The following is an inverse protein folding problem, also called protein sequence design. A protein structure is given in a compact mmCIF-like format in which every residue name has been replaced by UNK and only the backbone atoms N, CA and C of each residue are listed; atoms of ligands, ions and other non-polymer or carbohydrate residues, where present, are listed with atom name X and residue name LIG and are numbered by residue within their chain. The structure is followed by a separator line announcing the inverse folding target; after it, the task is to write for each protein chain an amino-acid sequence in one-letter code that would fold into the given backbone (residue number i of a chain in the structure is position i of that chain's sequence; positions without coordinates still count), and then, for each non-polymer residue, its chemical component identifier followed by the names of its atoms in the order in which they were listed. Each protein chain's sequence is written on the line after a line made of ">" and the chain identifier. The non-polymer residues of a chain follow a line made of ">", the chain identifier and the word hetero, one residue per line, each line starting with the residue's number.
data_IF_151612189577
#
_entry.id   IF_151612189577
#
_cell.length_a   1.000
_cell.length_b   1.000
_cell.length_c   1.000
_cell.angle_alpha   90.00
_cell.angle_beta   90.00
_cell.angle_gamma   90.00
#
_symmetry.space_group_name_H-M   'P 1'
#
loop_
_entity.id
_entity.type
_entity.pdbx_description
1 polymer ?
#
# COMPACT_ATOMS: atom_id res chain seq x y z
N UNK A 1 -17.43 2.50 4.10
CA UNK A 1 -18.19 1.48 3.70
C UNK A 1 -18.86 0.94 4.77
N UNK A 2 -20.15 0.77 5.07
CA UNK A 2 -20.58 -0.03 6.55
C UNK A 2 -20.19 -1.58 5.97
N UNK A 3 -20.29 -2.30 7.12
CA UNK A 3 -20.12 -3.54 6.94
C UNK A 3 -20.87 -4.64 5.99
N UNK A 4 -21.93 -4.19 5.66
CA UNK A 4 -22.93 -4.63 4.95
C UNK A 4 -22.32 -4.72 3.58
N UNK A 5 -22.13 -3.04 3.01
CA UNK A 5 -21.50 -3.14 1.52
C UNK A 5 -20.52 -3.64 1.33
N UNK A 6 -18.95 -3.61 2.22
CA UNK A 6 -17.91 -4.36 2.81
C UNK A 6 -18.51 -5.92 1.98
N UNK A 7 -19.26 -6.48 3.11
CA UNK A 7 -19.62 -8.10 3.02
C UNK A 7 -20.47 -8.30 1.29
N UNK A 8 -21.45 -7.51 1.04
CA UNK A 8 -21.90 -7.39 -0.57
C UNK A 8 -21.02 -7.54 -1.82
N UNK A 9 -19.73 -7.01 -1.43
CA UNK A 9 -18.51 -6.72 -2.57
C UNK A 9 -17.59 -7.88 -2.04
N UNK A 10 -17.38 -8.40 -1.01
CA UNK A 10 -16.14 -9.47 -0.37
C UNK A 10 -16.81 -10.54 -0.03
N UNK A 11 -16.84 -11.51 -0.61
CA UNK A 11 -17.21 -12.60 0.28
C UNK A 11 -16.61 -13.44 1.51
N UNK A 12 -16.41 -12.43 2.86
CA UNK A 12 -14.98 -12.83 3.54
C UNK A 12 -16.09 -12.44 4.41
N UNK A 13 -15.62 -13.06 5.87
CA UNK A 13 -16.02 -13.70 6.69
C UNK A 13 -16.48 -12.24 7.67
N UNK A 14 -17.43 -12.07 8.92
CA UNK A 14 -17.20 -10.59 9.64
C UNK A 14 -16.41 -10.49 10.42
N UNK A 15 -15.42 -11.56 10.86
CA UNK A 15 -14.20 -11.03 11.61
C UNK A 15 -13.55 -10.51 10.75
N UNK A 16 -13.11 -10.95 9.48
CA UNK A 16 -11.82 -10.12 8.51
C UNK A 16 -12.81 -8.67 8.56
N UNK A 17 -13.81 -8.90 8.53
CA UNK A 17 -14.08 -7.70 7.78
C UNK A 17 -13.89 -6.31 8.90
N UNK A 18 -14.60 -6.88 10.03
CA UNK A 18 -14.29 -6.08 11.47
C UNK A 18 -12.87 -5.61 11.41
N UNK A 19 -12.20 -6.80 11.48
CA UNK A 19 -10.47 -6.26 11.93
C UNK A 19 -9.99 -6.21 10.85
N UNK A 20 -10.18 -5.50 9.45
CA UNK A 20 -9.97 -4.34 8.58
C UNK A 20 -10.46 -3.36 8.81
N UNK A 21 -11.41 -2.99 9.45
CA UNK A 21 -12.39 -1.99 9.61
C UNK A 21 -11.78 -1.62 11.02
N UNK A 22 -11.37 -1.66 12.12
CA UNK A 22 -10.41 -1.25 12.96
C UNK A 22 -8.76 -1.14 12.70
N UNK A 23 -8.63 -0.79 11.62
CA UNK A 23 -7.10 -0.50 10.80
C UNK A 23 -7.31 0.76 10.53
N UNK A 24 -7.00 1.87 11.04
CA UNK A 24 -6.86 3.58 10.73
C UNK A 24 -6.58 4.14 9.56
N UNK A 25 -5.52 3.23 8.81
CA UNK A 25 -4.82 3.85 7.94
C UNK A 25 -5.82 3.55 6.41
N UNK A 26 -5.84 4.63 5.37
CA UNK A 26 -6.70 4.43 4.32
C UNK A 26 -6.61 3.15 3.46
N UNK A 27 -4.92 2.67 2.97
CA UNK A 27 -4.68 1.50 3.05
C UNK A 27 -4.50 0.37 3.99
N UNK A 28 -5.17 -0.85 3.86
CA UNK A 28 -5.70 -1.82 4.63
C UNK A 28 -4.74 -3.39 4.20
N UNK A 29 -4.13 -3.71 5.30
CA UNK A 29 -2.83 -4.95 5.09
C UNK A 29 -4.04 -6.12 5.22
N UNK A 30 -4.00 -6.74 4.59
CA UNK A 30 -5.24 -8.03 4.23
C UNK A 30 -4.37 -9.10 5.19
N UNK A 31 -5.06 -10.61 5.27
CA UNK A 31 -4.40 -11.92 5.94
C UNK A 31 -3.59 -12.02 4.44
N UNK A 32 -2.60 -12.57 4.90
CA UNK A 32 -1.65 -12.93 4.31
C UNK A 32 -1.02 -11.74 3.22
N UNK A 33 -1.03 -10.48 3.35
CA UNK A 33 -0.09 -9.97 2.70
C UNK A 33 1.38 -9.83 2.22
N UNK A 34 1.72 -9.10 1.66
CA UNK A 34 3.10 -9.17 1.99
C UNK A 34 3.43 -7.91 2.20
N UNK A 35 4.01 -7.84 3.20
CA UNK A 35 4.33 -6.37 4.10
C UNK A 35 6.31 -6.30 3.86
N UNK A 36 6.56 -5.06 3.65
CA UNK A 36 8.16 -5.04 4.09
C UNK A 36 8.48 -3.83 5.28
N UNK A 37 9.58 -4.23 6.12
CA UNK A 37 10.15 -3.85 7.34
C UNK A 37 10.48 -1.99 6.32
N UNK A 38 9.77 -0.75 7.29
CA UNK A 38 10.63 0.53 6.67
C UNK A 38 11.39 1.12 7.28
N UNK A 39 11.86 1.94 6.94
CA UNK A 39 12.18 2.12 5.43
C UNK A 39 13.11 1.40 5.05
N UNK A 40 14.04 0.23 5.16
CA UNK A 40 14.52 -0.80 5.15
C UNK A 40 14.56 -2.23 5.90
N UNK A 41 14.65 -2.98 5.15
CA UNK A 41 14.75 -4.31 5.68
C UNK A 41 13.93 -5.43 4.49
N UNK A 42 13.69 -6.46 5.21
CA UNK A 42 13.36 -7.66 4.15
C UNK A 42 11.79 -7.30 3.82
N UNK A 43 10.85 -8.26 2.91
CA UNK A 43 9.89 -8.73 2.68
C UNK A 43 9.47 -9.68 3.56
N UNK A 44 8.13 -9.92 3.69
CA UNK A 44 7.96 -11.06 4.89
C UNK A 44 6.02 -11.56 5.05
N UNK A 45 5.50 -12.43 5.26
CA UNK A 45 4.25 -12.35 4.66
C UNK A 45 3.23 -12.03 5.85
N UNK A 46 2.08 -11.26 5.96
CA UNK A 46 1.67 -10.72 7.46
C UNK A 46 0.70 -12.03 7.86
N UNK A 47 1.41 -12.49 8.93
CA UNK A 47 0.69 -13.37 10.09
C UNK A 47 -0.83 -12.72 11.01
N UNK A 48 -0.05 -12.17 11.43
CA UNK A 48 -1.39 -11.18 12.56
C UNK A 48 -1.39 -9.73 11.74
N UNK A 49 -2.32 -9.82 11.15
CA UNK A 49 -2.94 -8.31 10.52
C UNK A 49 -2.55 -7.57 11.80
N UNK A 50 -3.95 -7.66 12.64
CA UNK A 50 -3.49 -6.01 13.82
C UNK A 50 -2.21 -6.13 14.43
N UNK A 51 -1.48 -6.79 14.46
CA UNK A 51 0.26 -6.09 15.01
C UNK A 51 0.36 -5.67 13.99
N UNK A 52 0.40 -6.36 12.33
CA UNK A 52 1.17 -5.55 11.53
C UNK A 52 0.35 -3.90 11.07
N UNK A 53 -1.31 -3.82 11.58
CA UNK A 53 -1.75 -2.81 11.41
C UNK A 53 -0.64 -1.49 12.34
N UNK A 54 -0.84 -1.88 13.31
CA UNK A 54 -0.20 -1.34 14.41
C UNK A 54 0.96 -0.34 14.27
N UNK A 55 1.74 -2.05 13.59
CA UNK A 55 3.10 -1.52 13.17
C UNK A 55 3.23 -0.57 11.64
N UNK A 56 2.13 -0.68 11.13
CA UNK A 56 1.95 0.21 9.80
C UNK A 56 1.77 1.52 10.38
N UNK A 57 0.52 1.74 10.99
CA UNK A 57 0.51 3.08 11.80
C UNK A 57 1.76 3.45 12.54
N UNK A 58 2.37 2.95 13.29
CA UNK A 58 4.17 3.26 13.62
C UNK A 58 4.97 3.51 12.60
N UNK A 59 4.66 3.66 11.03
CA UNK A 59 5.51 3.49 10.35
C UNK A 59 6.92 2.49 10.14
N UNK A 60 6.39 1.24 10.58
CA UNK A 60 7.71 0.33 10.87
C UNK A 60 8.09 -0.88 9.62
N UNK A 61 6.65 -0.87 9.20
CA UNK A 61 6.41 -1.72 7.55
C UNK A 61 5.47 -1.11 7.07
N UNK A 62 5.03 -1.06 5.56
CA UNK A 62 4.26 -0.91 4.75
C UNK A 62 3.85 -2.16 3.71
N UNK A 63 2.95 -1.61 3.58
CA UNK A 63 1.94 -3.26 2.40
C UNK A 63 3.50 -2.53 1.30
N UNK A 64 2.95 -3.75 0.30
CA UNK A 64 3.23 -3.51 -1.08
C UNK A 64 2.50 -4.17 -2.18
N UNK A 65 3.28 -3.44 -3.21
CA UNK A 65 2.64 -4.17 -4.62
C UNK A 65 3.37 -5.20 -5.06
N UNK A 66 2.99 -5.66 -6.12
CA UNK A 66 3.70 -6.93 -6.85
C UNK A 66 4.08 -6.30 -7.84
N UNK A 67 5.47 -6.70 -8.06
CA UNK A 67 5.75 -6.24 -9.84
C UNK A 67 5.72 -7.68 -10.53
N UNK A 68 5.44 -8.11 -11.01
CA UNK A 68 4.96 -9.14 -11.88
C UNK A 68 6.58 -9.95 -12.35
N UNK A 69 6.65 -11.20 -11.66
CA UNK A 69 7.99 -11.64 -12.19
C UNK A 69 8.02 -13.14 -11.22
N UNK A 70 8.81 -14.19 -11.33
CA UNK A 70 9.27 -15.46 -11.18
C UNK A 70 9.68 -15.77 -9.21
N UNK A 71 10.42 -14.06 -9.27
CA UNK A 71 11.27 -13.92 -7.67
C UNK A 71 10.51 -13.15 -6.92
N UNK A 72 9.67 -12.41 -7.11
CA UNK A 72 9.09 -12.03 -6.03
C UNK A 72 8.20 -13.27 -5.00
N UNK A 73 7.90 -12.42 -4.04
CA UNK A 73 7.45 -13.11 -3.11
C UNK A 73 5.98 -13.66 -2.96
N UNK A 74 5.14 -13.74 -2.98
CA UNK A 74 3.62 -13.95 -3.57
C UNK A 74 3.40 -13.54 -1.97
N UNK A 75 1.68 -13.02 -2.28
CA UNK A 75 0.68 -12.85 -1.21
C UNK A 75 0.20 -14.80 -0.85
N UNK A 76 -0.57 -14.52 -0.20
CA UNK A 76 -1.08 -15.85 0.67
C UNK A 76 -2.44 -15.63 1.26
N UNK A 77 -3.21 -16.82 1.50
CA UNK A 77 -4.90 -16.79 1.80
C UNK A 77 -5.78 -15.36 1.01
N UNK A 78 -6.60 -14.36 2.00
CA UNK A 78 -7.17 -13.38 1.22
C UNK A 78 -6.16 -12.62 0.17
N UNK A 79 -5.67 -12.36 0.89
CA UNK A 79 -4.25 -11.06 0.02
C UNK A 79 -3.83 -11.76 -1.69
N UNK A 80 -3.70 -13.20 -1.20
CA UNK A 80 -3.86 -13.64 -2.97
C UNK A 80 -5.12 -13.65 -3.63
N UNK A 81 -6.65 -13.57 -3.20
CA UNK A 81 -7.18 -14.05 -3.79
C UNK A 81 -7.63 -12.64 -4.76
N UNK A 82 -6.96 -11.93 -3.92
CA UNK A 82 -7.17 -10.67 -4.82
C UNK A 82 -6.33 -9.88 -5.74
N UNK A 83 -4.78 -10.04 -5.39
CA UNK A 83 -3.48 -10.20 -6.19
C UNK A 83 -3.82 -11.01 -7.51
N UNK A 84 -4.28 -12.62 -7.06
CA UNK A 84 -4.11 -13.41 -8.18
C UNK A 84 -5.44 -12.81 -9.26
N UNK A 85 -6.68 -11.43 -9.02
CA UNK A 85 -7.54 -11.49 -9.91
C UNK A 85 -6.39 -10.20 -11.05
N UNK A 86 -6.02 -9.42 -10.66
CA UNK A 86 -5.34 -8.73 -11.24
C UNK A 86 -3.83 -9.33 -11.68
N UNK A 87 -3.38 -10.40 -11.20
CA UNK A 87 -2.00 -11.04 -11.88
C UNK A 87 -2.48 -11.83 -12.87
N UNK A 88 -3.41 -12.47 -13.44
CA UNK A 88 -3.66 -13.38 -14.17
C UNK A 88 -3.54 -13.30 -15.82
N UNK A 89 -3.51 -11.76 -15.81
CA UNK A 89 -3.32 -11.20 -17.54
C UNK A 89 -1.42 -11.06 -17.70
N UNK A 90 -0.91 -11.35 -16.51
CA UNK A 90 0.53 -11.25 -16.03
C UNK A 90 1.07 -12.47 -16.36
N UNK A 91 0.30 -13.98 -16.15
CA UNK A 91 0.82 -14.82 -16.41
C UNK A 91 1.52 -15.62 -17.83
N UNK A 92 1.22 -15.33 -18.18
CA UNK A 92 1.98 -15.42 -19.64
C UNK A 92 3.66 -15.08 -19.52
N UNK A 93 4.00 -14.07 -18.61
CA UNK A 93 5.06 -13.40 -18.60
C UNK A 93 6.07 -13.85 -17.30
N UNK A 94 5.63 -14.19 -16.05
CA UNK A 94 5.99 -14.59 -15.23
C UNK A 94 7.48 -15.07 -14.97
N UNK A 95 8.02 -16.10 -16.35
CA UNK A 95 8.89 -16.61 -16.09
C UNK A 95 10.27 -15.52 -17.05
N UNK A 96 9.48 -14.76 -17.48
CA UNK A 96 10.24 -13.60 -18.33
C UNK A 96 10.77 -12.55 -17.94
N UNK A 97 10.48 -12.48 -16.57
CA UNK A 97 10.56 -11.12 -15.48
C UNK A 97 11.02 -11.68 -14.41
N UNK A 98 11.98 -10.96 -13.80
CA UNK A 98 12.23 -11.47 -12.05
C UNK A 98 11.70 -11.09 -11.01
N UNK A 99 10.90 -10.28 -11.29
CA UNK A 99 10.08 -9.52 -10.32
C UNK A 99 10.73 -8.83 -9.06
N UNK A 100 9.77 -8.27 -8.18
CA UNK A 100 10.00 -7.63 -6.95
C UNK A 100 8.55 -7.56 -5.94
N UNK A 101 9.11 -7.00 -4.99
CA UNK A 101 7.65 -6.31 -4.12
C UNK A 101 8.37 -4.91 -4.17
N UNK A 102 7.32 -3.53 -3.93
CA UNK A 102 7.43 -2.37 -4.08
C UNK A 102 6.32 -2.00 -3.34
N UNK A 103 6.99 -0.69 -2.44
CA UNK A 103 6.19 -0.27 -1.14
C UNK A 103 5.11 0.73 -2.07
N UNK A 104 3.86 -0.18 -1.67
CA UNK A 104 2.54 0.22 -1.98
C UNK A 104 2.36 1.96 -1.33
N UNK A 105 2.68 2.09 -0.39
CA UNK A 105 2.55 3.69 0.33
C UNK A 105 3.99 3.88 0.77
N UNK A 106 4.02 5.50 0.85
CA UNK A 106 5.28 6.38 1.37
C UNK A 106 4.93 7.42 2.52
N UNK A 107 5.69 7.72 2.90
CA UNK A 107 5.37 8.87 4.09
C UNK A 107 5.89 9.92 3.48
N UNK A 108 5.48 11.50 3.37
CA UNK A 108 6.16 12.42 3.09
C UNK A 108 6.61 12.89 4.67
N UNK A 109 7.77 13.05 4.74
CA UNK A 109 8.44 13.36 5.77
C UNK A 109 9.26 15.23 5.67
N UNK A 110 9.22 15.81 6.91
CA UNK A 110 10.13 16.93 6.88
C UNK A 110 8.74 18.07 6.07
N UNK A 111 7.95 17.87 6.28
CA UNK A 111 6.90 18.56 5.22
C UNK A 111 6.45 20.09 5.85
N UNK A 112 7.19 21.14 4.88
CA UNK A 112 6.80 22.26 5.34
C UNK A 112 6.17 23.36 4.16
N UNK A 113 5.18 23.93 4.01
CA UNK A 113 4.79 24.71 2.78
C UNK A 113 4.46 26.19 3.75
N UNK A 114 4.69 26.94 2.84
CA UNK A 114 3.81 28.48 2.40
C UNK A 114 3.44 28.74 1.41
N UNK A 115 2.50 29.75 1.57
CA UNK A 115 1.56 30.40 0.87
C UNK A 115 2.25 31.90 0.24
N UNK A 116 2.66 31.97 -0.97
CA UNK A 116 3.21 33.34 -1.51
C UNK A 116 1.91 34.25 -1.68
N UNK A 117 1.45 35.24 -1.24
CA UNK A 117 0.17 36.23 -1.23
C UNK A 117 0.69 37.00 -2.80
N UNK A 118 1.72 37.19 -2.71
CA UNK A 118 2.01 38.68 -4.44
C UNK A 118 1.94 37.21 -5.17
N UNK A 119 2.39 36.47 -5.76
CA UNK A 119 2.69 35.66 -6.81
C UNK A 119 1.23 34.95 -6.55
N UNK A 120 0.94 34.08 -5.57
CA UNK A 120 -0.58 33.37 -5.51
C UNK A 120 -0.15 31.86 -6.15
N UNK A 121 1.02 31.73 -5.30
CA UNK A 121 1.61 30.40 -5.36
C UNK A 121 1.82 29.39 -4.07
N UNK A 122 1.64 28.09 -4.25
CA UNK A 122 1.77 27.19 -3.07
C UNK A 122 3.24 27.00 -3.01
N UNK A 123 4.03 26.97 -2.28
CA UNK A 123 5.15 25.95 -1.63
C UNK A 123 5.06 24.92 -0.81
N UNK A 124 5.63 24.15 -1.17
CA UNK A 124 5.89 22.61 -0.35
C UNK A 124 7.19 22.19 -0.19
N UNK A 125 7.97 21.72 0.63
CA UNK A 125 8.84 21.20 0.83
C UNK A 125 9.15 19.87 1.87
N UNK A 126 9.32 18.74 1.42
CA UNK A 126 9.15 17.50 1.95
C UNK A 126 10.38 16.45 1.25
N UNK A 127 10.52 15.84 2.15
CA UNK A 127 11.36 14.73 2.08
C UNK A 127 10.58 13.05 1.68
N UNK A 128 11.00 11.98 0.64
CA UNK A 128 11.10 11.27 0.52
C UNK A 128 11.75 9.85 0.23
N UNK A 129 11.57 9.15 0.83
CA UNK A 129 12.49 8.18 0.87
C UNK A 129 12.55 7.70 -0.72
N UNK A 130 13.71 7.06 -0.79
CA UNK A 130 14.24 6.32 -2.62
C UNK A 130 13.31 5.61 -3.23
N UNK A 131 12.98 5.40 -4.61
CA UNK A 131 11.96 4.57 -5.04
C UNK A 131 10.33 5.57 -5.15
N UNK A 132 10.38 6.44 -4.00
CA UNK A 132 9.22 7.43 -4.09
C UNK A 132 9.07 8.30 -5.71
N UNK A 133 7.85 8.98 -5.79
CA UNK A 133 7.55 9.89 -6.50
C UNK A 133 7.21 11.55 -6.13
N UNK A 134 7.29 11.97 -6.23
CA UNK A 134 6.98 13.70 -5.84
C UNK A 134 5.39 14.21 -6.26
N UNK A 135 5.90 13.83 -7.24
CA UNK A 135 4.45 13.75 -8.41
C UNK A 135 3.20 13.28 -7.44
N UNK A 136 3.28 11.25 -7.49
CA UNK A 136 2.48 11.00 -6.52
C UNK A 136 1.78 11.85 -5.20
N UNK A 137 2.42 12.88 -4.52
CA UNK A 137 2.09 13.18 -3.46
C UNK A 137 1.27 14.25 -3.67
N UNK A 138 1.88 14.88 -4.83
CA UNK A 138 0.98 15.95 -5.28
C UNK A 138 -0.73 15.69 -5.83
N UNK A 139 -0.19 14.59 -6.88
CA UNK A 139 -1.64 13.63 -7.43
C UNK A 139 -2.48 13.93 -5.71
N UNK A 140 -2.34 13.31 -4.75
CA UNK A 140 -3.17 13.35 -3.97
C UNK A 140 -3.62 14.32 -3.27
N UNK A 141 -2.75 15.21 -2.63
CA UNK A 141 -2.86 16.67 -2.50
C UNK A 141 -4.11 17.44 -3.62
N UNK A 142 -3.51 16.92 -5.16
CA UNK A 142 -4.41 17.89 -5.82
C UNK A 142 -5.74 17.11 -6.12
N UNK A 143 -6.22 15.95 -5.62
CA UNK A 143 -6.84 14.71 -5.95
C UNK A 143 -7.46 15.14 -7.25
N UNK A 144 -6.45 15.12 -8.32
CA UNK A 144 -6.44 15.00 -9.83
C UNK A 144 -4.77 14.07 -10.26
N UNK A 145 -4.97 13.88 -11.54
CA UNK A 145 -3.56 12.77 -12.02
C UNK A 145 -3.11 14.38 -12.88
N UNK A 146 -1.61 14.64 -12.65
CA UNK A 146 -0.56 15.70 -13.11
C UNK A 146 -0.24 15.10 -14.68
#
# INVERSE_FOLDING_TARGET
>A
FSEKELADIFPWDKATLKALKAQKQFMKILPGDVCHHYPHGKAFVSEDVSAEAARFEAKDVVPTGFLVGNRAMRTEGIAKEVEDVYCAQAEPYLTQMNGARRFAWSFAEDVEWNYREEEAWFEMHFSLQKGSYATVVLEEILRREL
#
